data_IF_026365413189
#
_entry.id   IF_026365413189
#
_cell.length_a   1.000
_cell.length_b   1.000
_cell.length_c   1.000
_cell.angle_alpha   90.00
_cell.angle_beta   90.00
_cell.angle_gamma   90.00
#
_symmetry.space_group_name_H-M   'P 1'
#
loop_
_entity.id
_entity.type
_entity.pdbx_description
1 polymer ?
#
# COMPACT_ATOMS: atom_id res chain seq x y z
N UNK A 1 10.99 -23.43 -8.37
CA UNK A 1 11.58 -22.93 -9.56
C UNK A 1 12.49 -23.38 -10.21
N UNK A 2 12.50 -24.23 -11.25
CA UNK A 2 13.46 -24.83 -11.95
C UNK A 2 13.58 -24.00 -13.09
N UNK A 3 14.37 -23.06 -13.45
CA UNK A 3 15.25 -22.97 -14.96
C UNK A 3 15.62 -23.90 -15.73
N UNK A 4 15.40 -23.76 -16.73
CA UNK A 4 16.00 -24.48 -17.93
C UNK A 4 16.25 -23.62 -19.30
N UNK A 5 17.13 -24.27 -19.27
CA UNK A 5 17.98 -23.76 -21.31
C UNK A 5 17.87 -25.19 -22.32
N UNK A 6 17.04 -24.58 -23.23
CA UNK A 6 16.74 -24.90 -24.78
C UNK A 6 17.30 -24.55 -25.86
N UNK A 7 17.93 -25.35 -26.38
CA UNK A 7 18.67 -24.94 -27.86
C UNK A 7 17.81 -25.30 -28.96
N UNK A 8 17.39 -24.52 -29.69
CA UNK A 8 16.66 -25.08 -31.09
C UNK A 8 17.56 -24.36 -32.38
N UNK A 9 16.82 -24.92 -33.49
CA UNK A 9 17.22 -24.21 -34.58
C UNK A 9 16.93 -22.69 -34.99
N UNK A 10 15.64 -22.63 -34.80
CA UNK A 10 15.11 -21.25 -34.29
C UNK A 10 13.67 -21.06 -33.17
N UNK A 11 13.58 -19.73 -32.95
CA UNK A 11 12.46 -19.67 -32.23
C UNK A 11 11.04 -20.16 -32.19
N UNK A 12 10.79 -20.52 -32.80
CA UNK A 12 9.57 -21.49 -33.24
C UNK A 12 9.52 -22.79 -32.50
N UNK A 13 10.51 -23.55 -33.19
CA UNK A 13 11.13 -24.85 -32.36
C UNK A 13 11.37 -24.69 -31.03
N UNK A 14 12.21 -23.82 -30.64
CA UNK A 14 12.64 -23.52 -29.59
C UNK A 14 11.26 -23.55 -28.75
N UNK A 15 10.85 -22.63 -28.83
CA UNK A 15 9.19 -22.59 -28.08
C UNK A 15 8.11 -23.28 -27.99
N UNK A 16 8.08 -23.98 -29.51
CA UNK A 16 7.27 -25.66 -29.30
C UNK A 16 7.58 -26.53 -28.39
N UNK A 17 9.22 -26.42 -28.03
CA UNK A 17 10.66 -27.15 -27.09
C UNK A 17 9.69 -26.98 -25.70
N UNK A 18 9.92 -25.77 -25.79
CA UNK A 18 9.83 -24.98 -24.21
C UNK A 18 8.46 -25.28 -23.34
N UNK A 19 7.26 -25.63 -24.61
CA UNK A 19 5.95 -26.06 -24.49
C UNK A 19 5.74 -27.15 -23.82
N UNK A 20 6.33 -28.19 -24.80
CA UNK A 20 6.49 -29.73 -24.74
C UNK A 20 6.31 -30.25 -23.53
N UNK A 21 7.95 -29.23 -23.02
CA UNK A 21 8.62 -30.36 -21.61
C UNK A 21 8.15 -29.17 -20.36
N UNK A 22 8.37 -27.78 -20.81
CA UNK A 22 7.49 -27.09 -19.52
C UNK A 22 6.48 -26.74 -18.80
N UNK A 23 5.24 -27.15 -20.57
CA UNK A 23 3.41 -26.90 -20.11
C UNK A 23 3.65 -25.63 -20.63
N UNK A 24 2.21 -25.60 -21.61
CA UNK A 24 1.90 -24.49 -22.06
C UNK A 24 1.93 -23.19 -21.47
N UNK A 25 2.17 -22.79 -20.28
CA UNK A 25 1.92 -21.82 -19.50
C UNK A 25 3.53 -21.63 -19.56
N UNK A 26 4.01 -21.94 -19.87
CA UNK A 26 5.72 -21.78 -19.55
C UNK A 26 6.38 -20.66 -19.88
N UNK A 27 7.15 -19.54 -19.07
CA UNK A 27 7.81 -18.66 -18.97
C UNK A 27 9.16 -18.39 -19.88
N UNK A 28 9.32 -17.69 -21.07
CA UNK A 28 10.67 -17.48 -21.38
C UNK A 28 11.12 -16.22 -20.67
N UNK A 29 12.75 -16.41 -20.10
CA UNK A 29 13.20 -15.05 -19.27
C UNK A 29 13.83 -15.11 -20.10
N UNK A 30 15.36 -15.87 -20.59
CA UNK A 30 15.94 -15.02 -21.91
C UNK A 30 16.26 -16.02 -23.05
N UNK A 31 16.67 -15.19 -24.33
CA UNK A 31 16.45 -15.49 -25.29
C UNK A 31 17.94 -15.16 -25.83
N UNK A 32 19.12 -15.75 -26.39
CA UNK A 32 20.31 -15.37 -26.98
C UNK A 32 20.73 -16.25 -28.34
N UNK A 33 21.14 -15.89 -29.21
CA UNK A 33 21.82 -16.32 -30.25
C UNK A 33 22.77 -17.51 -30.22
N UNK A 34 22.49 -18.48 -30.73
CA UNK A 34 23.52 -19.85 -30.41
C UNK A 34 23.91 -20.51 -31.77
N UNK A 35 25.28 -20.90 -31.96
CA UNK A 35 25.68 -21.37 -33.30
C UNK A 35 24.90 -23.00 -33.32
N UNK A 36 24.07 -23.14 -32.94
CA UNK A 36 22.67 -24.22 -33.46
C UNK A 36 21.70 -23.52 -33.61
N UNK A 37 21.30 -22.65 -33.44
CA UNK A 37 20.60 -21.67 -33.62
C UNK A 37 19.82 -20.62 -32.55
N UNK A 38 19.30 -20.33 -31.46
CA UNK A 38 18.97 -20.12 -30.60
C UNK A 38 18.86 -20.62 -29.51
N UNK A 39 19.19 -20.25 -28.03
CA UNK A 39 19.60 -20.48 -26.75
C UNK A 39 17.90 -19.92 -26.17
N UNK A 40 17.14 -20.27 -25.34
CA UNK A 40 15.95 -20.12 -24.73
C UNK A 40 15.92 -20.61 -23.50
N UNK A 41 16.10 -19.89 -22.25
CA UNK A 41 15.77 -19.92 -20.68
C UNK A 41 14.56 -19.81 -20.31
N UNK A 42 13.79 -20.86 -19.91
CA UNK A 42 12.98 -21.20 -19.66
C UNK A 42 12.56 -21.37 -18.27
N UNK A 43 11.11 -21.07 -17.75
CA UNK A 43 10.84 -22.06 -16.40
C UNK A 43 9.01 -22.55 -16.74
N UNK A 44 8.92 -23.35 -15.81
CA UNK A 44 7.62 -23.52 -16.27
C UNK A 44 6.68 -22.77 -14.74
N UNK A 45 5.67 -22.34 -15.12
CA UNK A 45 4.85 -21.46 -14.79
C UNK A 45 3.87 -22.15 -13.57
N UNK A 46 3.64 -23.58 -13.91
CA UNK A 46 2.96 -24.43 -12.90
C UNK A 46 3.01 -24.49 -11.59
N UNK A 47 3.71 -23.68 -10.73
CA UNK A 47 4.32 -23.84 -9.36
C UNK A 47 3.21 -22.88 -8.68
N UNK A 48 2.69 -22.05 -9.61
CA UNK A 48 1.79 -20.77 -9.65
C UNK A 48 0.47 -21.41 -9.68
N UNK A 49 0.44 -22.51 -10.25
CA UNK A 49 -1.31 -22.77 -10.34
C UNK A 49 -1.08 -22.76 -8.47
N UNK A 50 -1.86 -21.66 -8.37
CA UNK A 50 -2.25 -21.24 -7.19
C UNK A 50 -3.34 -22.45 -6.68
N UNK A 51 -2.70 -23.37 -5.57
CA UNK A 51 -3.79 -24.05 -5.10
C UNK A 51 -4.74 -22.93 -4.85
N UNK A 52 -5.94 -23.41 -4.80
CA UNK A 52 -6.93 -23.25 -3.70
C UNK A 52 -6.41 -22.55 -2.46
N UNK A 53 -5.33 -21.74 -2.05
CA UNK A 53 -5.02 -21.33 -0.93
C UNK A 53 -6.53 -20.55 -0.37
N UNK A 54 -7.20 -21.46 0.10
CA UNK A 54 -8.21 -20.82 1.07
C UNK A 54 -7.20 -20.13 2.00
N UNK A 55 -6.89 -19.16 1.37
CA UNK A 55 -6.33 -17.59 2.01
C UNK A 55 -7.81 -17.20 2.15
N UNK A 56 -8.58 -17.48 2.91
CA UNK A 56 -9.19 -16.42 4.33
C UNK A 56 -8.19 -15.37 4.16
N UNK A 57 -8.41 -14.35 3.70
CA UNK A 57 -7.15 -13.31 4.00
C UNK A 57 -7.58 -13.37 5.43
N UNK A 58 -6.44 -12.71 6.30
CA UNK A 58 -6.48 -12.59 7.30
C UNK A 58 -7.43 -10.89 7.81
N UNK A 59 -8.66 -10.64 7.07
CA UNK A 59 -9.31 -9.69 7.29
C UNK A 59 -9.42 -9.32 8.79
N UNK A 60 -9.25 -10.70 9.44
CA UNK A 60 -9.78 -9.99 11.06
C UNK A 60 -8.38 -9.20 11.88
N UNK A 61 -7.06 -10.19 11.32
CA UNK A 61 -5.97 -9.08 11.85
C UNK A 61 -6.00 -7.77 11.02
N UNK A 62 -6.13 -7.65 9.74
CA UNK A 62 -5.92 -6.27 9.43
C UNK A 62 -6.76 -5.28 9.63
N UNK A 63 -8.66 -5.71 9.94
CA UNK A 63 -9.46 -4.58 10.87
C UNK A 63 -9.18 -5.09 12.28
N UNK A 64 -8.61 -5.08 12.89
CA UNK A 64 -7.97 -5.49 14.11
C UNK A 64 -7.51 -4.45 14.14
N UNK A 65 -6.03 -4.27 13.05
CA UNK A 65 -4.94 -2.82 13.07
C UNK A 65 -5.66 -1.54 12.92
N UNK A 66 -6.77 -1.83 11.83
CA UNK A 66 -6.71 -0.52 11.30
C UNK A 66 -7.97 0.07 12.39
N UNK A 67 -9.17 -0.50 13.23
CA UNK A 67 -9.87 -0.35 14.11
C UNK A 67 -8.42 0.29 15.70
N UNK A 68 -7.96 -0.62 15.46
CA UNK A 68 -6.50 0.25 16.57
C UNK A 68 -6.49 1.47 16.15
N UNK A 69 -5.37 1.40 15.00
CA UNK A 69 -5.30 2.99 14.62
C UNK A 69 -5.99 3.66 14.67
N UNK A 70 -8.13 3.80 13.97
CA UNK A 70 -8.73 4.30 14.35
C UNK A 70 -9.07 5.34 15.54
N UNK A 71 -9.16 4.04 17.09
CA UNK A 71 -8.76 4.37 17.91
C UNK A 71 -7.93 5.55 18.62
N UNK A 72 -6.98 5.03 18.00
CA UNK A 72 -5.40 6.08 18.65
C UNK A 72 -6.07 7.65 17.96
N UNK A 73 -6.17 7.39 17.06
CA UNK A 73 -6.57 8.89 16.08
C UNK A 73 -7.93 9.35 16.40
N UNK A 74 -8.56 8.56 17.22
CA UNK A 74 -9.73 9.45 17.80
C UNK A 74 -9.35 9.84 19.02
N UNK A 75 -8.31 8.82 19.72
CA UNK A 75 -7.58 9.97 20.99
C UNK A 75 -7.12 11.26 20.96
N UNK A 76 -5.82 10.82 19.93
CA UNK A 76 -5.23 12.58 19.52
C UNK A 76 -6.02 13.33 19.36
N UNK A 77 -7.09 12.86 18.26
CA UNK A 77 -8.00 13.72 17.63
C UNK A 77 -8.71 14.75 18.97
N UNK A 78 -9.31 13.88 19.85
CA UNK A 78 -9.64 14.33 21.02
C UNK A 78 -8.89 15.42 21.81
N UNK A 79 -7.67 14.82 22.34
CA UNK A 79 -6.74 16.01 23.18
C UNK A 79 -6.25 17.08 22.46
N UNK A 80 -6.08 17.12 21.15
CA UNK A 80 -6.14 18.29 19.92
C UNK A 80 -6.78 19.10 19.98
N UNK A 81 -8.00 18.83 19.93
CA UNK A 81 -9.37 19.39 20.07
C UNK A 81 -9.55 19.95 21.23
N UNK A 82 -9.46 19.53 22.53
CA UNK A 82 -8.79 20.26 23.98
C UNK A 82 -8.03 20.85 24.16
N UNK A 83 -7.01 20.90 23.10
CA UNK A 83 -5.74 21.42 23.56
C UNK A 83 -6.53 23.03 22.60
N UNK A 84 -6.61 22.75 21.22
CA UNK A 84 -6.98 23.80 20.60
C UNK A 84 -8.36 25.01 20.87
N UNK A 85 -8.99 24.10 21.96
CA UNK A 85 -9.97 25.12 22.53
C UNK A 85 -9.30 25.61 23.49
N UNK A 86 -8.70 24.81 24.89
CA UNK A 86 -7.86 25.26 25.66
C UNK A 86 -6.70 26.43 25.03
N UNK A 87 -6.53 26.60 24.53
CA UNK A 87 -5.25 27.37 23.73
C UNK A 87 -5.47 28.79 23.44
N UNK A 88 -6.72 28.65 22.52
CA UNK A 88 -7.57 30.48 22.65
C UNK A 88 -7.76 30.75 23.82
N UNK A 89 -8.12 30.24 25.16
CA UNK A 89 -8.50 30.54 26.84
C UNK A 89 -7.08 31.39 27.55
N UNK A 90 -6.11 30.57 27.10
CA UNK A 90 -4.80 30.22 27.84
C UNK A 90 -3.88 31.30 27.40
N UNK A 91 -3.81 31.98 25.84
CA UNK A 91 -2.77 31.93 25.05
C UNK A 91 -3.02 33.62 25.53
N UNK A 92 -4.25 34.52 25.96
CA UNK A 92 -4.22 35.70 26.17
C UNK A 92 -5.47 35.98 27.25
N UNK A 93 -5.43 35.63 28.65
CA UNK A 93 -6.32 35.54 29.40
C UNK A 93 -7.13 37.18 30.02
N UNK A 94 -5.77 37.88 29.36
CA UNK A 94 -6.25 39.51 29.80
C UNK A 94 -6.89 39.85 28.65
N UNK A 95 -6.43 39.84 27.59
CA UNK A 95 -7.47 40.07 26.27
C UNK A 95 -8.90 39.37 26.16
N UNK A 96 -9.07 38.40 26.36
CA UNK A 96 -9.97 38.01 27.02
C UNK A 96 -11.23 38.90 28.23
N UNK A 97 -10.67 39.19 29.29
CA UNK A 97 -10.90 39.75 30.50
C UNK A 97 -11.12 41.16 30.26
N UNK A 98 -10.26 41.82 29.17
CA UNK A 98 -11.01 43.24 28.84
C UNK A 98 -12.00 42.88 28.18
N UNK A 99 -12.09 41.97 26.64
CA UNK A 99 -13.15 41.87 25.92
C UNK A 99 -14.58 41.81 26.41
N UNK A 100 -14.54 41.05 27.62
CA UNK A 100 -15.68 40.66 28.97
C UNK A 100 -16.50 42.00 29.06
N UNK A 101 -15.86 43.27 29.79
CA UNK A 101 -15.28 44.24 30.27
C UNK A 101 -15.77 45.16 29.66
N UNK A 102 -15.40 45.34 28.19
CA UNK A 102 -15.71 46.15 27.37
C UNK A 102 -17.58 45.81 26.47
N UNK A 103 -18.14 44.81 26.62
CA UNK A 103 -18.97 44.00 26.03
C UNK A 103 -19.75 44.49 27.67
N UNK A 104 -19.54 44.40 28.56
CA UNK A 104 -20.57 44.70 29.59
C UNK A 104 -20.52 45.98 29.57
N UNK A 105 -19.69 47.15 29.85
CA UNK A 105 -20.12 48.68 29.67
C UNK A 105 -20.30 48.80 28.04
N UNK A 106 -21.06 47.76 27.37
CA UNK A 106 -21.95 47.92 26.08
C UNK A 106 -21.29 48.71 25.35
N UNK A 107 -19.79 48.30 24.90
CA UNK A 107 -19.04 48.66 23.75
C UNK A 107 -18.95 47.53 22.84
N UNK A 108 -19.19 47.78 21.29
CA UNK A 108 -19.49 46.79 20.26
C UNK A 108 -18.36 45.98 19.80
N UNK A 109 -18.07 45.24 18.84
CA UNK A 109 -17.32 44.52 18.82
C UNK A 109 -16.72 44.62 17.38
N UNK A 110 -17.07 46.14 16.98
CA UNK A 110 -15.62 47.04 16.16
C UNK A 110 -14.81 47.92 16.75
N UNK A 111 -14.49 47.69 17.63
CA UNK A 111 -13.21 48.06 18.92
C UNK A 111 -12.25 46.93 19.84
N UNK A 112 -12.91 45.84 18.93
CA UNK A 112 -12.21 44.56 20.08
C UNK A 112 -11.17 43.82 18.85
#
# INVERSE_FOLDING_TARGET
MSVQIFVAPNAREGLARVRRELGDDAVVLSTRPHPQGVELLASAYGELAVPALSETPDTAGSSRILNELSRLRGMLQNQLAGFAWGAGRRRDPVRVALMQTLFAAGFGSALA
#
